data_IF_327558662101
#
_entry.id   IF_327558662101
#
_cell.length_a   1.000
_cell.length_b   1.000
_cell.length_c   1.000
_cell.angle_alpha   90.00
_cell.angle_beta   90.00
_cell.angle_gamma   90.00
#
_symmetry.space_group_name_H-M   'P 1'
#
loop_
_entity.id
_entity.type
_entity.pdbx_description
1 polymer ?
#
# COMPACT_ATOMS: atom_id res chain seq x y z
N UNK A 1 -14.72 10.87 15.25
CA UNK A 1 -14.38 11.41 13.65
C UNK A 1 -13.98 10.62 12.68
N UNK A 2 -12.73 10.19 13.01
CA UNK A 2 -11.83 9.49 11.57
C UNK A 2 -12.66 8.15 11.24
N UNK A 3 -13.93 7.81 11.76
CA UNK A 3 -14.17 6.69 10.78
C UNK A 3 -15.19 7.23 9.84
N UNK A 4 -15.62 8.78 9.46
CA UNK A 4 -16.40 8.92 8.44
C UNK A 4 -15.43 9.52 7.62
N UNK A 5 -14.20 9.74 7.49
CA UNK A 5 -13.36 10.46 6.14
C UNK A 5 -12.96 8.59 5.80
N UNK A 6 -12.10 7.61 6.81
CA UNK A 6 -12.41 6.19 5.96
C UNK A 6 -13.12 5.95 5.16
N UNK A 7 -14.68 5.87 5.68
CA UNK A 7 -15.57 5.65 5.10
C UNK A 7 -15.93 5.75 3.91
N UNK A 8 -15.47 7.26 3.53
CA UNK A 8 -15.53 7.87 2.21
C UNK A 8 -14.50 7.52 1.31
N UNK A 9 -13.14 7.03 1.99
CA UNK A 9 -12.38 6.79 1.49
C UNK A 9 -12.54 5.38 0.59
N UNK A 10 -12.96 4.46 1.61
CA UNK A 10 -13.34 3.22 1.18
C UNK A 10 -14.66 3.17 0.47
N UNK A 11 -15.60 3.85 0.90
CA UNK A 11 -16.95 4.07 -0.50
C UNK A 11 -16.05 4.29 -2.07
N UNK A 12 -15.14 5.33 -1.94
CA UNK A 12 -14.59 5.77 -3.30
C UNK A 12 -13.82 4.30 -3.83
N UNK A 13 -13.14 3.46 -2.96
CA UNK A 13 -12.49 2.46 -3.34
C UNK A 13 -13.30 1.72 -4.00
N UNK A 14 -14.20 1.33 -3.53
CA UNK A 14 -15.20 0.26 -4.09
C UNK A 14 -15.79 0.49 -5.37
N UNK A 15 -15.93 1.48 -5.55
CA UNK A 15 -16.80 2.13 -6.83
C UNK A 15 -15.52 2.38 -7.81
N UNK A 16 -14.46 2.57 -7.64
CA UNK A 16 -12.93 2.76 -8.69
C UNK A 16 -12.65 1.04 -8.76
N UNK A 17 -13.21 -0.26 -8.11
CA UNK A 17 -12.64 -1.34 -8.32
C UNK A 17 -13.40 -2.19 -9.44
N UNK A 18 -12.20 -2.54 -10.17
CA UNK A 18 -12.97 -3.54 -11.15
C UNK A 18 -13.71 -4.34 -10.59
N UNK A 19 -14.93 -4.74 -11.49
CA UNK A 19 -15.88 -5.32 -11.53
C UNK A 19 -16.88 -4.73 -10.90
N UNK A 20 -17.01 -3.48 -10.81
CA UNK A 20 -17.69 -2.46 -10.64
C UNK A 20 -19.10 -2.49 -11.85
N UNK A 21 -19.54 -3.61 -12.39
CA UNK A 21 -20.33 -4.07 -13.74
C UNK A 21 -21.57 -2.93 -13.75
N UNK A 22 -22.20 -1.96 -12.75
CA UNK A 22 -23.33 -1.43 -12.52
C UNK A 22 -23.59 0.20 -13.35
N UNK A 23 -22.34 0.69 -13.27
CA UNK A 23 -22.40 2.22 -13.49
C UNK A 23 -21.82 2.15 -14.83
N UNK A 24 -22.01 2.90 -15.71
CA UNK A 24 -21.44 3.38 -17.01
C UNK A 24 -20.10 4.97 -16.36
N UNK A 25 -19.51 5.01 -17.49
CA UNK A 25 -18.61 5.89 -16.85
C UNK A 25 -19.26 7.50 -16.45
N UNK A 26 -20.25 8.05 -17.22
CA UNK A 26 -21.12 8.77 -16.53
C UNK A 26 -21.63 8.50 -15.48
N UNK A 27 -22.53 7.71 -14.84
CA UNK A 27 -23.01 7.28 -13.69
C UNK A 27 -21.90 7.28 -12.39
N UNK A 28 -20.48 6.95 -13.15
CA UNK A 28 -19.32 6.94 -12.03
C UNK A 28 -19.34 8.32 -12.06
N UNK A 29 -18.52 9.17 -12.49
CA UNK A 29 -18.71 10.43 -12.78
C UNK A 29 -19.60 11.20 -12.34
N UNK A 30 -20.97 10.89 -12.19
CA UNK A 30 -21.74 11.99 -11.48
C UNK A 30 -21.87 11.57 -9.96
N UNK A 31 -21.61 10.05 -9.52
CA UNK A 31 -21.71 9.93 -8.31
C UNK A 31 -20.29 10.97 -7.79
N UNK A 32 -19.02 10.03 -8.37
CA UNK A 32 -17.83 10.91 -7.95
C UNK A 32 -17.88 12.52 -7.44
N UNK A 33 -18.86 13.23 -8.44
CA UNK A 33 -19.03 14.41 -8.28
C UNK A 33 -19.97 14.62 -6.52
N UNK A 34 -21.01 14.23 -6.66
CA UNK A 34 -21.82 14.05 -5.30
C UNK A 34 -20.49 13.49 -4.37
N UNK A 35 -20.11 12.70 -3.88
CA UNK A 35 -19.08 12.18 -2.86
C UNK A 35 -18.05 13.53 -2.35
N UNK A 36 -17.34 14.13 -3.97
CA UNK A 36 -16.87 15.75 -3.27
C UNK A 36 -17.66 16.64 -2.62
N UNK A 37 -18.70 16.63 -3.00
CA UNK A 37 -20.16 17.74 -2.17
C UNK A 37 -19.62 16.91 -0.75
N UNK A 38 -19.72 16.09 -0.63
CA UNK A 38 -20.03 15.40 0.69
C UNK A 38 -18.19 15.87 1.74
N UNK A 39 -17.18 15.40 0.72
CA UNK A 39 -15.58 15.67 0.96
C UNK A 39 -15.27 17.01 1.47
N UNK A 40 -16.42 18.30 0.83
CA UNK A 40 -15.88 19.36 0.87
C UNK A 40 -15.71 19.67 2.51
N UNK A 41 -17.16 19.24 3.11
CA UNK A 41 -17.97 19.34 4.78
C UNK A 41 -16.32 18.88 5.87
N UNK A 42 -15.72 17.89 5.16
CA UNK A 42 -15.17 17.15 5.89
C UNK A 42 -13.33 18.00 6.87
N UNK A 43 -13.45 18.01 7.86
CA UNK A 43 -11.95 18.33 8.44
C UNK A 43 -10.92 17.71 8.44
N UNK A 44 -10.93 16.09 8.73
CA UNK A 44 -10.22 15.12 8.54
C UNK A 44 -9.60 14.89 7.02
N UNK A 45 -9.21 15.68 6.17
CA UNK A 45 -9.39 14.90 4.89
C UNK A 45 -7.94 14.78 4.85
N UNK A 46 -6.87 14.84 5.70
CA UNK A 46 -5.40 13.71 5.75
C UNK A 46 -5.88 12.28 6.08
N UNK A 47 -6.76 12.68 7.14
CA UNK A 47 -7.06 10.67 7.34
C UNK A 47 -7.75 10.35 5.82
N UNK A 48 -8.51 11.09 5.27
CA UNK A 48 -9.42 10.67 4.11
C UNK A 48 -7.37 10.26 3.03
N UNK A 49 -6.77 11.26 2.55
CA UNK A 49 -5.87 10.87 1.65
C UNK A 49 -4.50 9.75 2.43
N UNK A 50 -4.45 9.88 3.35
CA UNK A 50 -4.04 8.70 3.97
C UNK A 50 -4.73 6.88 3.60
N UNK A 51 -6.05 6.42 3.67
CA UNK A 51 -6.63 5.77 3.49
C UNK A 51 -6.68 5.51 1.75
N UNK A 52 -7.32 6.51 1.13
CA UNK A 52 -7.32 7.07 -0.42
C UNK A 52 -5.92 6.35 -0.85
N UNK A 53 -4.81 6.89 -0.89
CA UNK A 53 -3.30 6.57 -0.81
C UNK A 53 -2.93 4.86 -0.65
N UNK A 54 -2.95 4.58 -0.01
CA UNK A 54 -2.97 2.94 0.41
C UNK A 54 -4.05 2.44 -0.54
N UNK A 55 -5.14 2.63 -0.65
CA UNK A 55 -6.14 1.90 -1.41
C UNK A 55 -5.99 1.94 -3.01
N UNK A 56 -5.48 2.79 -3.35
CA UNK A 56 -4.94 3.34 -4.37
C UNK A 56 -3.61 2.40 -5.11
N UNK A 57 -2.72 2.59 -3.77
CA UNK A 57 -2.13 1.69 -4.00
C UNK A 57 -2.17 -0.10 -4.35
N UNK A 58 -2.94 -0.24 -3.80
CA UNK A 58 -3.49 -1.53 -4.15
C UNK A 58 -4.32 -1.67 -5.52
N UNK A 59 -4.77 -0.76 -5.60
CA UNK A 59 -5.48 -0.58 -7.43
C UNK A 59 -4.58 -0.75 -8.40
N UNK A 60 -3.36 0.14 -7.99
CA UNK A 60 -2.32 0.48 -9.08
C UNK A 60 -1.70 -0.96 -9.55
N UNK A 61 -0.95 -1.48 -8.33
CA UNK A 61 0.01 -2.47 -8.53
C UNK A 61 -0.76 -3.62 -8.22
N UNK A 62 -2.01 -4.36 -7.93
CA UNK A 62 -2.94 -5.47 -8.75
C UNK A 62 -3.53 -5.30 -9.54
N UNK A 63 -3.75 -4.01 -10.57
CA UNK A 63 -4.30 -4.46 -11.80
C UNK A 63 -5.79 -4.21 -11.24
N UNK A 64 -6.66 -3.92 -10.77
CA UNK A 64 -7.87 -3.59 -10.46
C UNK A 64 -8.53 -2.18 -10.33
N UNK A 65 -8.49 -1.16 -10.97
CA UNK A 65 -8.69 -0.62 -11.35
C UNK A 65 -10.08 -0.39 -12.32
N UNK A 66 -11.14 0.01 -12.21
CA UNK A 66 -12.40 -0.11 -13.06
C UNK A 66 -12.03 0.76 -14.67
N UNK A 67 -11.30 2.17 -14.14
CA UNK A 67 -10.92 3.30 -15.94
C UNK A 67 -9.80 3.94 -15.21
N UNK A 68 -8.79 4.07 -16.02
CA UNK A 68 -7.85 4.73 -15.88
C UNK A 68 -8.17 6.21 -15.45
N UNK A 69 -8.97 6.48 -16.57
CA UNK A 69 -9.68 8.04 -16.86
C UNK A 69 -10.43 8.21 -15.54
N UNK A 70 -10.99 7.48 -15.18
CA UNK A 70 -11.85 7.92 -14.18
C UNK A 70 -10.99 7.99 -12.71
N UNK A 71 -9.79 7.55 -12.96
CA UNK A 71 -8.99 7.87 -11.59
C UNK A 71 -8.31 9.00 -11.70
N UNK A 72 -7.71 9.24 -12.54
CA UNK A 72 -7.44 10.80 -13.21
C UNK A 72 -8.06 11.53 -13.19
N UNK A 73 -9.83 11.09 -13.53
CA UNK A 73 -10.75 12.13 -12.97
C UNK A 73 -10.89 12.74 -11.68
N UNK A 74 -10.76 11.38 -10.60
CA UNK A 74 -11.34 12.02 -9.16
C UNK A 74 -9.76 12.42 -8.74
N UNK A 75 -8.74 12.45 -9.22
CA UNK A 75 -7.26 13.23 -8.66
C UNK A 75 -7.59 14.38 -9.14
N UNK A 76 -7.95 14.44 -10.09
CA UNK A 76 -8.31 16.16 -10.76
C UNK A 76 -9.10 16.83 -10.14
N UNK A 77 -9.99 16.38 -9.76
CA UNK A 77 -11.40 16.32 -8.59
C UNK A 77 -10.68 16.74 -6.93
N UNK A 78 -10.06 16.02 -6.44
CA UNK A 78 -9.20 16.32 -5.48
C UNK A 78 -8.29 17.48 -5.37
N UNK A 79 -7.65 17.47 -6.29
CA UNK A 79 -6.62 18.44 -6.72
C UNK A 79 -7.06 20.13 -6.71
N UNK A 80 -8.47 20.09 -7.00
CA UNK A 80 -9.06 21.73 -7.22
C UNK A 80 -9.38 21.69 -5.58
N UNK A 81 -9.99 20.51 -4.80
CA UNK A 81 -11.17 21.37 -3.87
C UNK A 81 -9.43 21.44 -3.08
N UNK A 82 -8.36 20.79 -2.68
CA UNK A 82 -7.35 20.73 -1.86
C UNK A 82 -6.07 21.45 -2.34
N UNK A 83 -5.73 21.67 -3.07
CA UNK A 83 -4.42 22.20 -3.67
C UNK A 83 -3.72 21.22 -4.59
N UNK A 84 -2.52 21.87 -5.18
CA UNK A 84 -1.36 20.21 -5.69
C UNK A 84 -0.55 20.11 -5.30
N UNK A 85 -0.63 20.52 -3.77
CA UNK A 85 0.29 19.84 -2.57
C UNK A 85 -0.51 18.69 -1.81
N UNK A 86 -1.78 18.58 -1.82
CA UNK A 86 -2.30 17.23 -1.41
C UNK A 86 -2.23 16.48 -2.11
N UNK A 87 -2.29 16.67 -3.64
CA UNK A 87 -2.10 15.76 -4.42
C UNK A 87 -1.02 15.12 -4.89
N UNK A 88 -0.18 16.07 -4.57
CA UNK A 88 1.41 15.84 -5.36
C UNK A 88 2.23 14.02 -5.22
N UNK A 89 1.48 13.48 -3.98
CA UNK A 89 2.10 12.14 -3.57
C UNK A 89 1.18 10.98 -4.56
N UNK A 90 0.25 11.35 -4.66
CA UNK A 90 -0.75 10.73 -5.48
C UNK A 90 -0.18 10.62 -7.08
N UNK A 91 -0.16 11.65 -7.32
CA UNK A 91 0.18 12.43 -8.59
C UNK A 91 1.56 11.25 -9.23
N UNK A 92 2.73 11.90 -8.43
CA UNK A 92 3.50 10.68 -8.01
C UNK A 92 3.72 9.57 -8.57
N UNK A 93 2.58 8.59 -7.67
CA UNK A 93 1.98 7.04 -7.99
C UNK A 93 1.98 7.10 -9.06
N UNK A 94 1.12 7.78 -10.43
CA UNK A 94 0.97 7.64 -11.74
C UNK A 94 2.00 7.86 -12.44
N UNK A 95 2.69 8.91 -12.15
CA UNK A 95 4.01 9.17 -12.90
C UNK A 95 5.19 7.78 -12.88
N UNK A 96 5.58 6.93 -11.68
CA UNK A 96 6.21 6.11 -11.05
C UNK A 96 5.40 5.07 -12.02
N UNK A 97 4.21 4.91 -12.48
CA UNK A 97 3.51 3.54 -13.35
C UNK A 97 3.51 3.73 -14.76
N UNK A 98 3.79 5.31 -15.18
CA UNK A 98 4.11 5.64 -16.40
C UNK A 98 5.45 4.95 -16.92
N UNK A 99 6.56 5.95 -15.95
CA UNK A 99 8.10 5.74 -15.95
C UNK A 99 8.20 3.76 -16.19
N UNK A 100 7.53 3.64 -14.87
CA UNK A 100 7.75 1.64 -14.81
C UNK A 100 7.60 0.79 -16.52
N UNK A 101 6.59 1.26 -17.04
CA UNK A 101 6.96 0.88 -18.31
C UNK A 101 7.47 0.72 -19.69
N UNK A 102 7.90 2.36 -19.36
CA UNK A 102 8.82 2.34 -20.20
C UNK A 102 10.37 1.93 -19.79
N UNK A 103 10.52 1.76 -18.47
CA UNK A 103 11.73 1.13 -18.07
C UNK A 103 11.87 -0.37 -18.45
N UNK A 104 10.67 -1.10 -18.46
CA UNK A 104 10.43 -2.26 -19.01
C UNK A 104 10.76 -2.45 -20.26
N UNK A 105 10.62 -1.59 -21.32
CA UNK A 105 10.04 -1.49 -22.67
C UNK A 105 11.80 -1.58 -23.22
N UNK A 106 12.71 -0.88 -22.31
CA UNK A 106 14.03 -0.56 -22.13
C UNK A 106 14.85 -2.13 -21.63
N UNK A 107 14.39 -2.47 -20.80
CA UNK A 107 15.00 -3.84 -20.10
C UNK A 107 14.46 -4.86 -20.90
N UNK A 108 13.20 -4.86 -21.88
CA UNK A 108 13.05 -6.21 -22.59
C UNK A 108 13.67 -6.22 -23.91
N UNK A 109 13.56 -4.92 -24.33
CA UNK A 109 14.85 -4.75 -25.74
C UNK A 109 16.44 -4.76 -25.37
N UNK A 110 16.74 -4.69 -24.35
CA UNK A 110 18.20 -5.00 -23.86
C UNK A 110 18.15 -6.38 -23.65
N UNK A 111 17.38 -7.30 -22.94
CA UNK A 111 17.66 -8.70 -22.65
C UNK A 111 17.04 -9.28 -24.14
N UNK A 112 16.61 -8.81 -25.17
CA UNK A 112 16.48 -9.69 -26.54
C UNK A 112 17.97 -9.34 -27.25
N UNK A 113 18.55 -7.70 -26.95
CA UNK A 113 19.84 -7.75 -28.02
C UNK A 113 20.77 -8.25 -27.12
N UNK A 114 21.06 -8.43 -26.04
CA UNK A 114 22.29 -9.49 -25.67
C UNK A 114 22.55 -10.61 -25.56
N UNK A 115 21.06 -11.39 -25.90
CA UNK A 115 21.05 -12.85 -26.09
C UNK A 115 21.20 -13.33 -24.56
N UNK A 116 20.98 -12.90 -23.74
CA UNK A 116 21.39 -13.45 -22.18
C UNK A 116 20.31 -14.63 -22.28
N UNK A 117 20.66 -15.69 -22.20
CA UNK A 117 20.03 -17.14 -22.36
C UNK A 117 19.63 -17.06 -20.04
N UNK A 118 18.50 -16.04 -19.95
CA UNK A 118 17.72 -16.26 -18.77
C UNK A 118 17.57 -17.42 -18.57
N UNK A 119 17.78 -18.31 -17.57
CA UNK A 119 17.03 -19.47 -17.30
C UNK A 119 15.74 -19.57 -16.91
N UNK A 120 15.06 -19.87 -17.45
CA UNK A 120 13.27 -20.37 -17.09
C UNK A 120 12.47 -19.28 -17.90
N UNK A 121 11.16 -20.71 -18.34
CA UNK A 121 9.96 -19.63 -19.13
C UNK A 121 9.87 -18.24 -18.02
N UNK A 122 10.48 -17.62 -17.45
CA UNK A 122 9.29 -16.34 -16.66
C UNK A 122 9.35 -15.64 -17.10
N UNK A 123 8.26 -14.79 -17.49
CA UNK A 123 8.28 -13.81 -17.86
C UNK A 123 7.83 -12.60 -16.66
N UNK A 124 9.09 -11.85 -16.03
CA UNK A 124 9.13 -10.65 -15.47
C UNK A 124 8.64 -9.79 -16.21
N UNK A 125 7.99 -8.79 -14.97
CA UNK A 125 7.54 -7.16 -15.22
C UNK A 125 7.66 -6.87 -13.69
N UNK A 126 8.31 -5.21 -13.88
CA UNK A 126 8.82 -4.93 -12.07
C UNK A 126 7.91 -3.26 -12.80
N UNK A 127 7.51 -2.90 -11.48
CA UNK A 127 7.27 -1.42 -11.13
C UNK A 127 8.09 -1.32 -10.15
N UNK A 128 8.68 0.06 -10.41
CA UNK A 128 9.65 0.78 -9.74
C UNK A 128 8.87 2.18 -9.50
N UNK A 129 8.96 1.65 -7.67
CA UNK A 129 8.04 2.65 -6.73
C UNK A 129 9.35 4.08 -6.19
N UNK A 130 8.31 5.06 -6.14
CA UNK A 130 9.29 6.24 -5.77
C UNK A 130 9.28 6.23 -4.21
N UNK A 131 9.98 5.52 -2.85
CA UNK A 131 9.40 5.38 -1.52
C UNK A 131 8.77 6.86 -0.91
N UNK A 132 8.84 8.24 -1.02
CA UNK A 132 8.21 9.06 -1.25
C UNK A 132 6.86 9.48 -0.88
N UNK A 133 6.10 9.04 -2.27
CA UNK A 133 5.11 9.12 -2.84
C UNK A 133 4.33 8.10 -2.42
N UNK A 134 4.81 6.97 -2.13
CA UNK A 134 4.08 5.65 -2.16
C UNK A 134 3.66 5.58 -0.47
N UNK A 135 2.60 4.31 -0.16
CA UNK A 135 2.81 4.13 0.84
C UNK A 135 3.95 3.13 1.78
N UNK A 136 4.43 3.34 3.16
CA UNK A 136 5.32 2.75 3.72
C UNK A 136 5.13 1.14 3.41
N UNK A 137 5.93 0.27 3.09
CA UNK A 137 5.97 -1.32 3.18
C UNK A 137 6.81 -1.77 4.08
N UNK A 138 6.57 -2.61 4.85
CA UNK A 138 7.74 -3.30 5.97
C UNK A 138 8.14 -4.32 5.24
N UNK A 139 9.35 -4.27 4.82
CA UNK A 139 9.76 -5.46 3.98
C UNK A 139 9.99 -6.69 4.65
N UNK A 140 9.66 -7.69 3.89
CA UNK A 140 9.30 -9.26 4.26
C UNK A 140 10.10 -10.27 3.60
N UNK A 141 11.35 -10.57 4.43
CA UNK A 141 12.14 -11.76 3.78
C UNK A 141 11.69 -12.98 3.30
N UNK A 142 11.97 -13.35 2.89
CA UNK A 142 11.51 -14.84 1.92
C UNK A 142 12.33 -15.31 1.27
N UNK A 143 12.01 -16.63 1.06
CA UNK A 143 12.93 -17.89 0.20
C UNK A 143 12.90 -17.68 -1.31
N UNK A 144 12.88 -17.08 -2.16
CA UNK A 144 12.56 -17.34 -3.73
C UNK A 144 13.62 -18.62 -4.48
N UNK A 145 12.87 -18.76 -4.77
CA UNK A 145 13.57 -19.99 -5.88
C UNK A 145 14.59 -19.46 -6.83
N UNK A 146 15.33 -19.89 -7.00
CA UNK A 146 17.23 -19.71 -7.44
C UNK A 146 16.87 -18.84 -9.13
N UNK A 147 16.06 -19.15 -9.46
CA UNK A 147 15.33 -18.76 -10.98
C UNK A 147 15.48 -17.02 -10.67
N UNK A 148 14.35 -17.00 -9.80
CA UNK A 148 13.83 -15.38 -9.93
C UNK A 148 14.74 -14.85 -8.74
N UNK A 149 15.68 -14.70 -7.85
CA UNK A 149 16.58 -14.44 -7.85
C UNK A 149 17.41 -13.79 -8.32
N UNK A 150 17.77 -14.64 -9.34
CA UNK A 150 18.78 -14.51 -10.41
C UNK A 150 17.98 -13.38 -11.39
N UNK A 151 16.61 -13.56 -12.22
CA UNK A 151 16.05 -12.39 -12.71
C UNK A 151 15.96 -11.19 -11.77
N UNK A 152 15.55 -11.10 -10.44
CA UNK A 152 16.13 -9.87 -9.93
C UNK A 152 17.37 -9.33 -10.15
N UNK A 153 18.52 -9.79 -9.90
CA UNK A 153 19.55 -9.47 -9.56
C UNK A 153 19.83 -8.79 -11.40
N UNK A 154 19.86 -9.65 -12.02
CA UNK A 154 19.69 -8.99 -13.57
C UNK A 154 18.88 -7.50 -13.79
N UNK A 155 17.89 -7.71 -13.59
CA UNK A 155 16.68 -6.40 -13.63
C UNK A 155 17.93 -5.47 -12.70
N UNK A 156 18.42 -5.56 -11.19
CA UNK A 156 19.26 -4.76 -10.31
C UNK A 156 20.55 -4.10 -11.36
N UNK A 157 20.95 -5.14 -11.62
CA UNK A 157 22.28 -4.70 -12.68
C UNK A 157 22.34 -3.43 -13.98
N UNK A 158 20.51 -4.09 -14.32
CA UNK A 158 20.34 -3.01 -15.45
C UNK A 158 19.74 -1.77 -14.86
N UNK A 159 18.86 -1.71 -14.03
CA UNK A 159 18.40 -0.73 -13.50
C UNK A 159 19.48 0.33 -12.86
N UNK A 160 20.45 -0.38 -12.19
CA UNK A 160 21.93 0.77 -11.49
C UNK A 160 22.27 0.80 -12.22
N UNK A 161 22.63 0.49 -13.44
CA UNK A 161 23.83 1.04 -14.48
C UNK A 161 23.56 2.41 -15.38
N UNK A 162 21.71 2.05 -15.93
CA UNK A 162 21.01 3.52 -16.12
C UNK A 162 21.07 4.59 -14.69
N UNK A 163 20.80 4.08 -13.76
CA UNK A 163 20.20 5.10 -13.10
C UNK A 163 21.66 5.18 -11.23
N UNK A 164 22.12 5.94 -11.41
CA UNK A 164 23.56 5.98 -10.87
C UNK A 164 23.05 6.35 -9.04
N UNK A 165 23.45 6.60 -8.12
CA UNK A 165 22.79 7.08 -7.04
C UNK A 165 21.56 6.73 -6.33
N UNK A 166 21.21 5.38 -7.05
CA UNK A 166 19.86 4.95 -6.28
C UNK A 166 20.12 3.66 -5.74
N UNK A 167 19.39 3.26 -4.71
CA UNK A 167 19.05 2.05 -3.86
C UNK A 167 17.95 1.18 -4.22
N UNK A 168 18.02 0.04 -4.43
CA UNK A 168 16.32 -0.86 -4.53
C UNK A 168 15.87 -1.28 -3.79
N UNK A 169 14.67 -1.48 -2.97
CA UNK A 169 14.76 -2.17 -2.40
C UNK A 169 13.17 -3.46 -2.48
N UNK A 170 13.36 -4.55 -2.99
CA UNK A 170 12.40 -5.36 -3.31
C UNK A 170 11.07 -5.67 -2.29
N UNK A 171 9.87 -5.55 -2.59
CA UNK A 171 8.77 -5.59 -1.46
C UNK A 171 7.79 -6.65 -2.19
N UNK A 172 8.16 -7.81 -1.18
CA UNK A 172 7.72 -9.34 -1.50
C UNK A 172 5.86 -9.48 -1.22
N UNK A 173 5.70 -8.71 -0.27
CA UNK A 173 4.09 -7.98 -0.38
C UNK A 173 3.48 -7.65 -1.14
N UNK A 174 3.63 -7.20 -1.91
CA UNK A 174 3.11 -6.56 -2.80
C UNK A 174 3.53 -7.21 -4.45
N UNK A 175 4.30 -8.33 -4.44
CA UNK A 175 4.68 -9.37 -5.94
C UNK A 175 2.78 -10.50 -6.30
N UNK A 176 2.98 -10.30 -7.11
CA UNK A 176 2.06 -11.49 -7.80
C UNK A 176 2.27 -12.44 -9.11
N UNK A 177 1.80 -13.42 -9.57
CA UNK A 177 2.64 -14.30 -10.10
C UNK A 177 1.30 -14.78 -10.80
N UNK A 178 1.76 -15.46 -11.98
CA UNK A 178 0.84 -16.57 -12.52
C UNK A 178 1.43 -17.89 -13.27
N UNK A 179 0.77 -18.73 -12.20
CA UNK A 179 1.16 -20.19 -12.43
C UNK A 179 0.11 -20.99 -13.38
N UNK A 180 1.05 -21.57 -14.28
CA UNK A 180 0.57 -22.85 -14.78
C UNK A 180 0.33 -23.88 -14.32
N UNK A 181 -0.75 -24.29 -13.86
CA UNK A 181 -0.90 -25.75 -12.73
C UNK A 181 -1.39 -26.93 -13.97
N UNK A 182 -1.36 -27.69 -13.68
CA UNK A 182 -1.95 -29.00 -14.46
C UNK A 182 -2.54 -29.89 -13.40
N UNK A 183 -3.94 -29.45 -13.32
CA UNK A 183 -4.48 -30.85 -12.42
C UNK A 183 -5.78 -31.69 -13.67
N UNK A 184 -5.92 -32.91 -12.74
CA UNK A 184 -6.52 -34.15 -13.76
C UNK A 184 -7.69 -33.70 -14.52
N UNK A 185 -8.07 -32.77 -14.25
CA UNK A 185 -9.31 -32.42 -15.70
C UNK A 185 -8.81 -31.38 -16.37
N UNK A 186 -7.35 -31.01 -16.26
CA UNK A 186 -6.93 -29.99 -17.71
C UNK A 186 -6.16 -28.48 -16.80
N UNK A 187 -5.24 -28.38 -18.13
CA UNK A 187 -4.45 -27.15 -17.37
C UNK A 187 -5.60 -25.96 -16.89
N UNK A 188 -4.86 -25.28 -16.13
CA UNK A 188 -5.06 -24.13 -15.12
C UNK A 188 -4.49 -22.69 -15.19
N UNK A 189 -4.56 -21.59 -15.23
CA UNK A 189 -3.65 -20.05 -15.10
C UNK A 189 -4.21 -19.76 -13.52
N UNK A 190 -3.25 -19.86 -12.45
CA UNK A 190 -3.34 -19.28 -11.46
C UNK A 190 -2.64 -17.84 -11.23
N UNK A 191 -3.87 -16.48 -11.08
CA UNK A 191 -3.59 -15.37 -10.49
C UNK A 191 -3.04 -15.70 -8.90
N UNK A 192 -1.70 -15.51 -8.44
CA UNK A 192 -1.41 -15.72 -7.52
C UNK A 192 -0.81 -14.83 -6.67
N UNK A 193 -0.92 -14.55 -5.23
CA UNK A 193 0.25 -13.58 -4.76
C UNK A 193 1.54 -14.21 -4.61
N UNK A 194 2.75 -13.13 -4.60
CA UNK A 194 3.96 -14.23 -4.12
C UNK A 194 4.48 -14.90 -3.38
N UNK A 195 3.29 -14.86 -1.52
CA UNK A 195 3.41 -16.04 -1.15
C UNK A 195 2.69 -17.14 -1.29
N UNK A 196 1.47 -16.86 -1.91
CA UNK A 196 0.68 -17.85 -2.66
C UNK A 196 1.71 -18.94 -3.44
N UNK A 197 2.50 -18.35 -4.37
CA UNK A 197 3.41 -19.25 -5.76
C UNK A 197 4.43 -19.52 -4.61
N UNK A 198 4.99 -19.13 -3.24
CA UNK A 198 6.58 -20.16 -3.13
C UNK A 198 5.84 -21.04 -2.45
N UNK A 199 4.74 -21.13 -1.81
CA UNK A 199 3.87 -22.26 -1.19
C UNK A 199 3.30 -23.56 -2.17
N UNK A 200 2.66 -22.87 -3.43
CA UNK A 200 2.14 -23.83 -4.05
C UNK A 200 3.85 -24.43 -5.16
N UNK A 201 4.70 -24.05 -5.28
CA UNK A 201 5.98 -24.28 -6.03
C UNK A 201 6.75 -25.33 -4.93
N UNK A 202 6.33 -25.47 -3.88
CA UNK A 202 6.69 -26.68 -3.03
C UNK A 202 6.21 -28.14 -3.28
N UNK A 203 4.90 -28.22 -3.71
CA UNK A 203 4.03 -28.93 -4.05
C UNK A 203 4.43 -29.67 -5.41
N UNK A 204 5.39 -29.27 -6.47
CA UNK A 204 5.90 -29.75 -7.52
C UNK A 204 7.48 -31.11 -7.01
N UNK A 205 8.21 -30.82 -5.45
CA UNK A 205 8.93 -31.99 -5.15
C UNK A 205 7.96 -32.47 -3.81
N UNK A 206 7.20 -32.21 -3.52
CA UNK A 206 6.39 -33.42 -2.46
C UNK A 206 4.75 -32.89 -2.13
N UNK A 207 4.31 -33.87 -1.61
CA UNK A 207 2.74 -34.09 -1.79
C UNK A 207 2.23 -33.60 -0.80
N UNK A 208 3.15 -34.10 0.43
CA UNK A 208 2.25 -33.37 2.10
C UNK A 208 3.16 -32.06 2.01
N UNK A 209 2.82 -31.36 2.99
CA UNK A 209 3.49 -30.56 4.40
C UNK A 209 2.70 -29.91 5.08
N UNK A 210 3.23 -30.34 6.15
CA UNK A 210 2.40 -29.08 7.99
C UNK A 210 2.95 -27.74 7.45
N UNK A 211 2.19 -26.88 8.37
CA UNK A 211 2.40 -25.54 8.22
C UNK A 211 3.40 -25.59 8.71
N UNK A 212 4.37 -26.09 9.55
CA UNK A 212 5.56 -25.41 10.16
C UNK A 212 6.86 -25.74 8.98
N UNK A 213 6.88 -27.22 7.95
CA UNK A 213 7.48 -27.03 7.14
C UNK A 213 7.44 -26.03 5.71
N UNK A 214 6.32 -25.88 5.70
CA UNK A 214 6.14 -24.41 5.27
C UNK A 214 6.58 -23.45 5.43
N UNK A 215 6.65 -23.20 6.42
CA UNK A 215 6.78 -21.77 6.92
C UNK A 215 8.81 -22.00 7.06
N UNK A 216 9.14 -22.83 7.56
CA UNK A 216 10.54 -22.95 7.10
C UNK A 216 11.20 -23.10 5.54
N UNK A 217 10.77 -23.46 4.91
CA UNK A 217 11.07 -23.30 3.23
C UNK A 217 10.78 -22.24 3.09
N UNK A 218 9.11 -21.28 3.13
CA UNK A 218 9.29 -20.42 2.38
C UNK A 218 10.12 -19.22 3.12
N UNK A 219 9.89 -19.40 4.33
CA UNK A 219 10.34 -17.80 5.06
C UNK A 219 9.12 -16.98 5.80
N UNK A 220 8.04 -17.32 5.26
CA UNK A 220 7.16 -16.41 5.50
C UNK A 220 6.54 -15.95 6.76
N UNK A 221 6.21 -15.21 7.41
CA UNK A 221 5.94 -14.38 8.63
C UNK A 221 4.84 -15.58 9.27
N UNK A 222 4.21 -15.77 10.00
CA UNK A 222 3.07 -16.85 10.86
C UNK A 222 2.03 -16.09 10.66
N UNK A 223 1.59 -14.83 10.72
CA UNK A 223 0.12 -14.22 10.72
C UNK A 223 0.17 -14.46 9.02
N UNK A 224 1.24 -14.14 8.04
CA UNK A 224 0.79 -14.20 7.01
C UNK A 224 1.16 -15.30 6.46
N UNK A 225 1.42 -16.27 7.11
CA UNK A 225 1.31 -17.45 6.10
C UNK A 225 -0.24 -18.02 6.52
N UNK A 226 -0.75 -18.16 7.66
CA UNK A 226 -2.07 -18.46 8.04
C UNK A 226 -3.05 -17.96 6.64
N UNK A 227 -3.20 -16.57 6.56
CA UNK A 227 -3.86 -15.63 5.79
C UNK A 227 -3.47 -16.81 3.95
N UNK A 228 -2.32 -16.34 3.68
CA UNK A 228 -2.11 -17.26 2.57
C UNK A 228 -2.39 -18.55 2.36
N UNK A 229 -2.34 -19.82 3.46
CA UNK A 229 -2.87 -21.49 3.40
C UNK A 229 -4.70 -20.86 3.42
N UNK A 230 -4.94 -20.11 4.44
CA UNK A 230 -6.54 -20.02 4.37
C UNK A 230 -6.97 -19.86 3.08
N UNK A 231 -6.60 -18.80 2.19
CA UNK A 231 -6.92 -18.83 0.69
C UNK A 231 -6.65 -19.41 0.01
N UNK A 232 -5.62 -20.69 -0.05
CA UNK A 232 -5.76 -21.31 -1.05
C UNK A 232 -6.11 -22.62 -0.64
N UNK A 233 -6.35 -23.26 1.15
CA UNK A 233 -7.48 -24.15 1.07
C UNK A 233 -8.55 -23.85 1.79
N UNK A 234 -9.06 -23.46 2.71
CA UNK A 234 -10.42 -22.45 2.60
C UNK A 234 -11.54 -21.90 2.99
N UNK A 235 -10.54 -21.45 1.24
CA UNK A 235 -11.29 -20.33 0.50
C UNK A 235 -12.34 -20.81 -0.31
N UNK A 236 -13.16 -19.71 -1.97
CA UNK A 236 -13.62 -20.71 -2.74
C UNK A 236 -12.96 -21.41 -3.73
N UNK A 237 -11.51 -21.21 -4.26
CA UNK A 237 -10.85 -22.01 -4.88
C UNK A 237 -10.04 -22.69 -3.83
N UNK A 238 -10.54 -24.16 -3.92
CA UNK A 238 -9.47 -24.18 -2.94
C UNK A 238 -8.61 -25.50 -3.51
N UNK A 239 -7.13 -24.62 -4.07
CA UNK A 239 -6.62 -25.57 -4.90
C UNK A 239 -5.42 -26.53 -3.88
N UNK A 240 -5.34 -26.02 -2.45
CA UNK A 240 -5.00 -27.13 -1.48
C UNK A 240 -5.75 -27.92 -0.84
N UNK A 241 -5.67 -28.96 -0.18
CA UNK A 241 -6.67 -29.63 0.79
C UNK A 241 -6.35 -29.60 2.00
N UNK A 242 -6.45 -29.04 3.70
CA UNK A 242 -6.47 -29.10 5.04
C UNK A 242 -6.75 -30.39 5.42
N UNK A 243 -5.73 -30.79 6.41
CA UNK A 243 -5.99 -32.16 7.17
C UNK A 243 -5.85 -31.14 8.56
N UNK A 244 -5.95 -31.60 9.44
CA UNK A 244 -8.00 -31.58 9.71
C UNK A 244 -9.05 -30.15 9.29
N UNK A 245 -9.89 -30.46 8.44
CA UNK A 245 -10.94 -29.70 7.38
C UNK A 245 -11.13 -28.61 8.66
N UNK A 246 -11.20 -27.19 8.29
CA UNK A 246 -11.57 -26.26 9.33
C UNK A 246 -11.50 -24.89 8.46
N UNK A 247 -12.12 -23.68 8.81
CA UNK A 247 -11.97 -22.68 8.63
C UNK A 247 -10.62 -21.89 8.61
N UNK A 248 -10.03 -22.03 9.75
CA UNK A 248 -8.65 -21.55 10.33
C UNK A 248 -8.01 -22.53 10.21
N UNK A 249 -6.19 -21.76 10.22
CA UNK A 249 -4.87 -22.43 10.21
C UNK A 249 -4.66 -22.66 11.70
N UNK A 250 -4.59 -23.75 11.87
CA UNK A 250 -3.80 -24.23 13.47
C UNK A 250 -2.58 -24.94 12.96
N UNK A 251 -1.70 -24.62 14.59
CA UNK A 251 -0.26 -25.57 14.32
C UNK A 251 -1.18 -26.92 13.93
N UNK A 252 0.17 -27.85 13.46
CA UNK A 252 0.09 -29.31 12.28
C UNK A 252 -1.20 -29.56 11.52
N UNK A 253 -1.44 -28.38 11.27
CA UNK A 253 -2.32 -28.63 10.33
C UNK A 253 -1.31 -28.80 8.81
N UNK A 254 -1.89 -30.13 8.22
CA UNK A 254 -1.06 -30.24 6.85
C UNK A 254 -1.92 -30.10 5.53
N UNK A 255 -1.17 -29.32 4.66
CA UNK A 255 -1.51 -29.28 3.31
C UNK A 255 -1.06 -30.10 2.24
N UNK A 256 -2.27 -30.93 1.24
CA UNK A 256 -1.68 -31.45 0.22
C UNK A 256 -2.67 -30.74 -0.78
N UNK A 257 -1.81 -31.16 -2.39
CA UNK A 257 -2.41 -30.22 -3.65
C UNK A 257 -4.07 -31.22 -3.79
N UNK A 258 -4.98 -30.12 -4.13
CA UNK A 258 -6.12 -30.39 -4.43
C UNK A 258 -6.35 -31.43 -5.53
N UNK A 259 -6.19 -32.61 -6.20
CA UNK A 259 -6.73 -33.45 -7.10
C UNK A 259 -7.87 -33.39 -7.78
N UNK A 260 -8.84 -33.07 -6.74
CA UNK A 260 -10.69 -32.82 -7.14
C UNK A 260 -10.78 -31.70 -7.45
N UNK A 261 -9.71 -30.56 -7.82
CA UNK A 261 -10.26 -29.14 -7.92
C UNK A 261 -10.70 -28.95 -9.42
N UNK A 262 -12.13 -28.49 -9.03
CA UNK A 262 -13.02 -28.03 -10.68
C UNK A 262 -12.85 -26.59 -10.82
N UNK A 263 -12.46 -25.92 -11.45
CA UNK A 263 -13.46 -24.27 -11.62
C UNK A 263 -13.83 -24.33 -13.21
N UNK A 264 -14.76 -23.69 -13.56
CA UNK A 264 -15.11 -23.32 -14.86
C UNK A 264 -14.51 -22.37 -15.52
N UNK A 265 -13.39 -21.13 -15.12
CA UNK A 265 -12.35 -20.22 -15.90
C UNK A 265 -11.49 -21.17 -15.83
N UNK A 266 -10.26 -20.96 -17.24
CA UNK A 266 -9.12 -21.47 -17.23
C UNK A 266 -8.67 -20.26 -16.38
N UNK A 267 -8.35 -18.91 -16.20
CA UNK A 267 -8.00 -18.01 -15.72
C UNK A 267 -8.34 -18.11 -14.54
N UNK A 268 -7.81 -18.22 -13.06
CA UNK A 268 -8.37 -18.39 -11.76
C UNK A 268 -7.75 -17.42 -11.11
N UNK A 269 -8.08 -16.30 -10.39
CA UNK A 269 -7.90 -15.15 -9.21
C UNK A 269 -8.09 -15.50 -7.83
N UNK A 270 -7.16 -16.01 -7.21
CA UNK A 270 -7.23 -16.48 -6.04
C UNK A 270 -6.45 -15.57 -5.25
N UNK A 271 -6.14 -14.57 -5.18
CA UNK A 271 -5.56 -13.02 -4.80
C UNK A 271 -6.09 -11.83 -4.17
N UNK A 272 -7.38 -12.81 -3.78
CA UNK A 272 -8.55 -11.70 -2.87
C UNK A 272 -8.38 -11.67 -1.55
N UNK A 273 -7.53 -12.40 -0.90
CA UNK A 273 -6.88 -11.99 0.82
C UNK A 273 -6.24 -11.03 0.94
N UNK A 274 -4.82 -10.35 0.06
CA UNK A 274 -4.13 -9.32 0.22
C UNK A 274 -4.33 -8.00 -0.31
N UNK A 275 -6.01 -8.10 -1.01
CA UNK A 275 -6.56 -7.07 -1.16
C UNK A 275 -7.62 -6.36 0.49
N UNK A 276 -7.82 -7.05 1.43
CA UNK A 276 -8.85 -6.61 2.41
C UNK A 276 -7.86 -6.29 3.44
N UNK A 277 -8.21 -4.88 3.26
CA UNK A 277 -7.11 -4.23 4.67
C UNK A 277 -7.39 -5.26 6.46
N UNK A 278 -6.37 -5.38 6.54
CA UNK A 278 -6.04 -5.75 8.09
C UNK A 278 -6.72 -4.69 9.51
N UNK A 279 -7.27 -5.35 10.17
CA UNK A 279 -7.31 -4.53 11.60
C UNK A 279 -5.84 -3.69 11.69
N UNK A 280 -4.58 -4.62 11.44
CA UNK A 280 -3.22 -4.17 12.18
C UNK A 280 -2.84 -2.97 10.95
N UNK A 281 -3.36 -3.45 9.85
CA UNK A 281 -3.14 -2.43 8.46
C UNK A 281 -3.83 -1.01 8.86
N UNK A 282 -4.70 -1.27 9.63
CA UNK A 282 -6.10 0.24 9.82
C UNK A 282 -5.32 0.69 10.99
N UNK A 283 -4.77 0.32 12.09
CA UNK A 283 -4.36 0.95 13.09
C UNK A 283 -3.29 1.30 12.75
N UNK A 284 -2.35 1.24 12.37
CA UNK A 284 -1.29 1.66 11.66
C UNK A 284 -1.39 2.94 11.03
N UNK A 285 -2.13 2.47 9.71
CA UNK A 285 -2.22 3.59 9.22
C UNK A 285 -2.98 5.01 9.73
N UNK A 286 -4.03 4.73 10.64
CA UNK A 286 -4.50 5.88 11.80
C UNK A 286 -3.03 6.58 12.78
N UNK A 287 -2.60 5.49 13.43
CA UNK A 287 -1.82 5.74 14.02
C UNK A 287 -0.62 6.58 13.43
N UNK A 288 -0.02 6.59 12.22
CA UNK A 288 0.30 7.49 11.32
C UNK A 288 0.28 8.70 10.79
N UNK A 289 -1.06 8.87 10.75
CA UNK A 289 -1.55 9.95 10.32
C UNK A 289 -2.02 11.06 11.97
N UNK A 290 -2.01 10.29 12.78
CA UNK A 290 -1.89 11.35 14.65
C UNK A 290 -0.38 11.81 14.69
N UNK A 291 0.65 10.64 14.21
CA UNK A 291 1.76 11.48 14.23
C UNK A 291 2.77 12.47 13.18
N UNK A 292 1.86 12.28 11.97
CA UNK A 292 2.10 13.10 11.00
C UNK A 292 1.70 14.49 11.42
N UNK A 293 0.49 14.69 12.16
CA UNK A 293 0.08 15.89 12.55
C UNK A 293 0.67 16.28 13.45
N UNK A 294 1.09 15.58 14.76
CA UNK A 294 2.19 16.13 15.42
C UNK A 294 3.42 17.18 14.80
N UNK A 295 3.84 16.29 14.08
CA UNK A 295 5.05 17.45 12.95
C UNK A 295 4.64 18.10 12.16
N UNK A 296 3.27 18.46 11.72
CA UNK A 296 2.57 19.38 10.99
C UNK A 296 2.48 20.28 12.32
N UNK A 297 1.83 20.26 13.31
CA UNK A 297 1.63 21.37 14.39
C UNK A 297 3.09 22.09 15.16
N UNK A 298 3.69 21.16 15.07
CA UNK A 298 5.08 21.88 15.65
C UNK A 298 5.76 22.79 14.57
N UNK A 299 5.65 21.93 13.09
CA UNK A 299 6.57 23.27 11.93
C UNK A 299 6.00 23.81 12.10
N UNK A 300 3.89 24.46 11.96
CA UNK A 300 3.21 24.89 12.45
C UNK A 300 3.62 26.49 13.25
N UNK A 301 4.11 25.97 14.69
CA UNK A 301 3.99 26.66 15.55
C UNK A 301 5.91 27.27 15.71
N UNK A 302 6.71 26.54 15.04
CA UNK A 302 8.09 27.23 14.70
C UNK A 302 7.81 28.17 13.37
N UNK A 303 7.30 28.16 13.00
CA UNK A 303 7.04 28.63 11.56
C UNK A 303 6.61 30.23 12.10
N UNK A 304 5.44 30.45 12.79
CA UNK A 304 4.79 31.47 13.54
C UNK A 304 6.14 31.73 14.50
N UNK A 305 6.34 31.11 15.64
CA UNK A 305 7.23 32.01 16.12
C UNK A 305 8.49 32.50 15.73
N UNK A 306 9.18 31.99 14.36
CA UNK A 306 10.02 32.33 14.06
C UNK A 306 9.82 33.94 13.35
N UNK A 307 8.45 34.11 12.29
CA UNK A 307 8.56 34.98 12.12
C UNK A 307 7.69 36.43 13.09
N UNK A 308 7.03 36.31 14.27
CA UNK A 308 6.29 37.03 15.27
C UNK A 308 7.38 37.46 16.27
N UNK A 309 8.18 36.30 16.77
CA UNK A 309 9.39 36.46 17.56
C UNK A 309 9.34 36.22 18.90
N UNK A 310 7.83 36.73 19.47
CA UNK A 310 7.12 37.01 20.82
C UNK A 310 5.90 36.92 20.16
N UNK A 311 5.17 36.19 20.89
CA UNK A 311 3.60 35.71 20.80
C UNK A 311 2.83 35.20 22.35
N UNK A 312 1.74 36.12 22.54
CA UNK A 312 0.97 35.43 23.79
C UNK A 312 0.47 33.96 23.63
N UNK A 313 0.14 33.35 24.24
CA UNK A 313 -0.74 31.81 24.31
C UNK A 313 -1.99 32.15 22.93
N UNK A 314 -2.78 32.75 23.65
CA UNK A 314 -4.14 32.96 22.95
C UNK A 314 -3.94 33.27 21.09
N UNK A 315 -2.99 34.15 20.91
CA UNK A 315 -2.69 34.54 19.94
C UNK A 315 -2.18 33.27 19.08
N UNK A 316 -0.81 32.70 19.46
CA UNK A 316 -0.62 31.30 18.79
C UNK A 316 -1.56 30.48 18.28
N UNK A 317 -1.91 30.39 19.53
CA UNK A 317 -2.85 29.08 19.27
C UNK A 317 -4.24 29.21 18.04
N UNK A 318 -4.57 30.54 18.15
CA UNK A 318 -5.25 30.92 17.29
C UNK A 318 -4.36 30.70 15.86
N UNK A 319 -3.47 31.09 15.38
CA UNK A 319 -2.72 31.17 13.97
C UNK A 319 -2.26 29.71 13.89
N UNK A 320 -1.75 28.64 14.93
CA UNK A 320 -1.96 27.50 14.80
C UNK A 320 -3.59 27.21 14.12
N UNK A 321 -4.86 27.08 14.99
CA UNK A 321 -5.61 26.86 14.42
C UNK A 321 -6.01 27.21 13.10
N UNK A 322 -5.67 28.31 12.54
CA UNK A 322 -5.62 29.33 11.29
C UNK A 322 -5.21 28.39 9.69
N UNK A 323 -3.74 28.26 10.87
CA UNK A 323 -3.17 27.31 9.50
C UNK A 323 -3.42 25.97 9.23
N UNK A 324 -3.85 25.11 10.54
CA UNK A 324 -3.98 23.68 10.25
C UNK A 324 -5.38 23.64 9.95
N UNK A 325 -5.71 22.23 8.80
CA UNK A 325 -6.63 21.63 8.27
C UNK A 325 -7.17 21.11 8.76
N UNK A 326 -6.88 20.73 10.00
CA UNK A 326 -7.29 19.51 10.89
C UNK A 326 -8.02 19.91 12.42
N UNK A 327 -8.84 19.27 13.05
CA UNK A 327 -9.05 19.60 14.27
C UNK A 327 -7.50 19.12 15.24
N UNK A 328 -7.69 20.25 15.85
CA UNK A 328 -6.72 19.61 17.20
C UNK A 328 -6.76 20.03 18.56
N UNK A 329 -6.49 18.96 19.13
CA UNK A 329 -6.97 19.03 20.95
C UNK A 329 -6.42 20.18 21.62
N UNK A 330 -6.52 21.23 22.85
CA UNK A 330 -6.13 22.20 23.08
C UNK A 330 -4.82 21.31 24.03
N UNK A 331 -5.06 19.95 24.71
CA UNK A 331 -4.31 18.90 25.43
C UNK A 331 -3.43 19.08 24.28
N UNK A 332 -2.99 18.53 23.01
CA UNK A 332 -2.14 17.82 22.34
C UNK A 332 -1.34 18.99 21.67
N UNK A 333 -2.22 20.33 21.84
CA UNK A 333 -1.30 21.33 20.99
C UNK A 333 -0.51 22.19 22.55
N UNK A 334 -0.89 21.74 23.57
CA UNK A 334 0.00 22.24 24.55
C UNK A 334 1.23 21.28 25.47
N UNK A 335 1.00 20.15 25.06
CA UNK A 335 1.95 19.09 24.69
C UNK A 335 3.01 19.28 23.92
N UNK A 336 2.71 19.78 22.69
CA UNK A 336 3.37 20.11 21.33
C UNK A 336 4.10 21.46 21.73
N UNK A 337 3.74 22.53 22.49
CA UNK A 337 4.21 23.80 22.99
C UNK A 337 5.94 23.48 24.03
N UNK A 338 5.19 22.30 24.99
CA UNK A 338 6.21 21.74 26.36
C UNK A 338 7.01 21.01 25.33
N UNK A 339 6.97 20.35 24.44
CA UNK A 339 8.31 19.69 23.71
C UNK A 339 8.79 20.39 22.83
N UNK A 340 7.98 21.93 22.72
CA UNK A 340 9.43 22.64 21.86
C UNK A 340 10.17 23.44 22.71
N UNK A 341 10.17 23.62 24.02
CA UNK A 341 10.40 24.35 24.73
C UNK A 341 11.69 23.54 25.21
N UNK A 342 11.19 22.30 25.42
CA UNK A 342 12.39 21.63 26.06
C UNK A 342 13.42 20.79 24.96
N UNK A 343 13.05 21.93 23.28
CA UNK A 343 14.15 21.37 22.52
C UNK A 343 14.66 22.62 22.28
N UNK A 344 14.54 23.85 23.10
CA UNK A 344 15.28 25.20 22.49
C UNK A 344 14.81 25.76 21.42
N UNK A 345 13.39 25.61 21.03
CA UNK A 345 13.19 26.49 19.64
C UNK A 345 12.13 27.69 20.58
N UNK A 346 11.81 27.58 21.42
CA UNK A 346 10.91 28.94 22.17
C UNK A 346 11.01 28.48 23.47
N UNK A 347 10.95 29.78 24.65
CA UNK A 347 11.31 29.77 25.74
C UNK A 347 9.84 30.53 26.52
N UNK A 348 9.14 30.32 27.40
CA UNK A 348 8.31 31.31 28.16
C UNK A 348 9.08 32.56 28.35
N UNK A 349 8.16 33.42 28.61
CA UNK A 349 8.76 35.15 28.93
C UNK A 349 8.80 34.92 30.54
N UNK A 350 10.16 35.81 30.56
CA UNK A 350 10.13 35.46 32.26
C UNK A 350 9.15 36.12 32.87
N UNK A 351 8.94 37.08 32.63
CA UNK A 351 7.98 38.21 33.21
C UNK A 351 6.31 37.51 33.57
N UNK A 352 5.87 37.11 31.90
CA UNK A 352 4.53 36.51 32.13
C UNK A 352 4.64 35.05 31.18
N UNK A 353 3.96 34.12 32.38
CA UNK A 353 4.08 32.75 31.53
C UNK A 353 3.05 32.53 30.35
N UNK A 354 2.42 33.65 30.18
CA UNK A 354 1.23 33.49 28.78
C UNK A 354 1.66 33.83 27.66
N UNK A 355 3.02 34.49 27.66
CA UNK A 355 4.05 34.70 26.57
C UNK A 355 5.21 34.14 26.44
N UNK A 356 5.43 33.98 24.99
CA UNK A 356 6.60 32.83 24.56
C UNK A 356 7.50 33.42 23.34
N UNK A 357 8.79 33.27 23.32
CA UNK A 357 9.98 33.85 22.89
C UNK A 357 10.99 32.93 22.13
N UNK A 358 10.41 33.16 20.37
CA UNK A 358 11.32 32.55 19.78
C UNK A 358 12.75 32.39 20.39
N UNK A 359 13.69 31.17 20.42
CA UNK A 359 14.78 31.22 20.55
C UNK A 359 16.07 30.97 19.34
N UNK A 360 15.88 30.33 18.63
CA UNK A 360 16.41 29.54 17.48
C UNK A 360 17.07 30.36 16.11
#
# INVERSE_FOLDING_TARGET
MAETERSIAKYVDSKLRAGNKEATDEELEKMLDKIMIIFRFIYGKDVFEAFYKKDLAKRLLVGKSASVDAEKSMLSKLKHECGAAFTSKLEGMFKDMELSKDIMIQFKQVKYMQNQNVPGNIELTVNILTMGYWPTYVPMEVHLPPEMVKLQEIFKTFYLGKHSGRKLQWQSTLGHCVLKAEFKEGKKELQVSLFQTLVLLMFNEGEEFSLEEIKQATGIEDGELRRTLQSLACGKARVLAKNPKGKDIEDGDKFICNDDFKHKLFRIKINQIQMKETVEEQASTTERVFQDRQYQIDAAIVRIMKMRKTLSHNLLVSEVYNQLKFPVKPADLKKRIESLIDRDYMERDKENPNQYNYIA
#
